data_IF_837742517845
#
_entry.id   IF_837742517845
#
_cell.length_a   1.000
_cell.length_b   1.000
_cell.length_c   1.000
_cell.angle_alpha   90.00
_cell.angle_beta   90.00
_cell.angle_gamma   90.00
#
_symmetry.space_group_name_H-M   'P 1'
#
loop_
_entity.id
_entity.type
_entity.pdbx_description
1 polymer ?
#
# COMPACT_ATOMS: atom_id res chain seq x y z
N UNK A 1 45.91 -6.78 50.29
CA UNK A 1 46.88 -5.54 50.75
C UNK A 1 45.96 -4.09 50.09
N UNK A 2 45.78 -3.39 50.85
CA UNK A 2 44.67 -2.45 50.53
C UNK A 2 45.97 -1.22 49.85
N UNK A 3 45.28 -0.96 48.60
CA UNK A 3 45.41 1.25 48.75
C UNK A 3 44.41 1.47 47.46
N UNK A 4 44.28 2.69 48.41
CA UNK A 4 43.56 3.90 48.58
C UNK A 4 43.53 4.63 46.96
N UNK A 5 42.10 4.96 47.47
CA UNK A 5 41.94 6.53 46.04
C UNK A 5 42.68 7.77 46.38
N UNK A 6 42.70 8.41 45.49
CA UNK A 6 42.78 9.71 45.57
C UNK A 6 41.54 10.89 44.75
N UNK A 7 40.90 11.49 45.52
CA UNK A 7 39.90 12.46 45.53
C UNK A 7 41.11 13.64 44.80
N UNK A 8 40.71 14.17 43.61
CA UNK A 8 41.07 15.56 43.54
C UNK A 8 40.20 16.39 43.89
N UNK A 9 40.33 17.92 44.31
CA UNK A 9 39.15 18.56 44.90
C UNK A 9 39.00 19.61 44.30
N UNK A 10 37.97 20.44 43.92
CA UNK A 10 37.61 21.54 43.43
C UNK A 10 38.25 22.71 43.70
N UNK A 11 39.04 23.38 43.48
CA UNK A 11 39.01 24.74 43.51
C UNK A 11 40.08 25.40 42.54
N UNK A 12 39.84 26.88 42.17
CA UNK A 12 40.66 27.59 41.29
C UNK A 12 40.76 27.71 40.25
N UNK A 13 40.24 28.76 39.14
CA UNK A 13 40.82 29.66 38.10
C UNK A 13 39.24 31.05 38.33
N UNK A 14 39.50 31.97 39.16
CA UNK A 14 39.18 33.28 38.85
C UNK A 14 40.27 34.40 38.61
N UNK A 15 40.17 34.73 37.45
CA UNK A 15 40.30 36.03 37.21
C UNK A 15 40.79 36.76 35.56
N UNK A 16 39.99 37.49 35.54
CA UNK A 16 40.01 38.67 34.32
C UNK A 16 39.35 38.36 32.82
N UNK A 17 38.34 39.14 32.43
CA UNK A 17 37.91 40.54 33.12
C UNK A 17 38.19 41.38 31.66
N UNK A 18 36.88 41.16 30.39
CA UNK A 18 36.72 41.99 29.30
C UNK A 18 35.08 41.89 29.15
N UNK A 19 34.31 43.26 29.70
CA UNK A 19 33.33 43.08 29.01
C UNK A 19 32.96 43.74 28.00
N UNK A 20 32.38 42.96 26.81
CA UNK A 20 31.85 43.14 25.67
C UNK A 20 30.66 43.19 26.21
N UNK A 21 29.70 44.25 25.70
CA UNK A 21 28.57 44.70 25.26
C UNK A 21 28.28 44.27 23.80
N UNK A 22 27.45 42.98 24.24
CA UNK A 22 26.73 42.13 22.47
C UNK A 22 25.54 42.65 23.15
N UNK A 23 25.14 43.55 22.19
CA UNK A 23 23.65 43.95 21.95
C UNK A 23 22.87 42.84 21.31
N UNK A 24 21.86 42.25 22.57
CA UNK A 24 21.20 41.22 22.21
C UNK A 24 19.91 41.45 20.93
N UNK A 25 20.16 40.64 20.30
CA UNK A 25 18.88 40.35 19.15
C UNK A 25 18.29 39.56 19.72
N UNK A 26 16.77 39.97 20.56
CA UNK A 26 15.96 39.26 20.93
C UNK A 26 15.71 38.51 19.78
N UNK A 27 15.68 36.86 19.36
CA UNK A 27 15.29 36.32 18.01
C UNK A 27 13.77 35.87 18.82
N UNK A 28 12.64 36.47 18.18
CA UNK A 28 11.61 36.03 18.50
C UNK A 28 11.36 34.77 18.61
N UNK A 29 11.30 33.52 19.63
CA UNK A 29 11.31 32.14 19.60
C UNK A 29 9.37 32.31 18.96
N UNK A 30 9.44 31.37 18.23
CA UNK A 30 7.93 31.14 17.83
C UNK A 30 6.86 30.85 18.52
N UNK A 31 5.67 30.93 18.99
CA UNK A 31 4.59 30.89 19.89
C UNK A 31 4.88 29.67 19.91
N UNK A 32 5.05 28.64 21.01
CA UNK A 32 4.64 27.51 21.54
C UNK A 32 3.65 26.55 20.86
N UNK A 33 3.24 26.79 19.36
CA UNK A 33 2.36 25.71 18.81
C UNK A 33 2.43 24.52 19.13
N UNK A 34 0.91 24.59 19.79
CA UNK A 34 0.43 23.04 20.44
C UNK A 34 1.10 22.31 19.97
N UNK A 35 2.01 21.05 20.21
CA UNK A 35 2.79 19.96 19.90
C UNK A 35 1.56 19.06 19.51
N UNK A 36 1.89 18.41 18.19
CA UNK A 36 0.58 17.43 17.93
C UNK A 36 1.28 16.23 18.71
N UNK A 37 -0.46 15.74 18.55
CA UNK A 37 -0.53 14.07 19.40
C UNK A 37 0.81 13.19 18.57
N UNK A 38 1.06 12.25 19.36
CA UNK A 38 1.89 10.95 18.68
C UNK A 38 0.84 10.51 17.48
N UNK A 39 1.43 10.42 16.36
CA UNK A 39 1.03 10.37 14.98
C UNK A 39 0.28 11.42 14.40
N UNK A 40 -0.06 12.52 14.84
CA UNK A 40 -0.63 13.70 14.61
C UNK A 40 -0.07 14.31 13.62
N UNK A 41 0.16 14.91 12.12
CA UNK A 41 0.50 15.66 11.48
C UNK A 41 0.00 16.65 10.33
N UNK A 42 0.27 17.38 10.16
CA UNK A 42 -0.56 18.06 8.85
C UNK A 42 -0.74 17.83 7.60
N UNK A 43 -2.12 17.08 7.56
CA UNK A 43 -2.21 16.64 6.55
C UNK A 43 -1.96 17.43 4.62
N UNK A 44 -1.81 16.39 3.68
CA UNK A 44 -1.28 17.45 2.36
C UNK A 44 -2.88 17.34 1.54
N UNK A 45 -2.85 17.95 0.44
CA UNK A 45 -4.33 17.63 -0.13
C UNK A 45 -5.33 18.31 0.56
N UNK A 46 -5.60 19.34 0.84
CA UNK A 46 -6.78 19.58 1.93
C UNK A 46 -7.00 21.48 1.05
N UNK A 47 -8.36 21.80 1.44
CA UNK A 47 -8.90 22.77 0.74
C UNK A 47 -9.85 23.23 1.32
N UNK A 48 -9.61 24.78 1.85
CA UNK A 48 -10.75 25.38 3.13
C UNK A 48 -12.10 26.05 2.21
N UNK A 49 -13.27 25.29 2.79
CA UNK A 49 -14.53 25.80 1.92
C UNK A 49 -15.18 26.65 2.80
N UNK A 50 -16.45 27.11 2.71
CA UNK A 50 -17.24 27.69 3.53
C UNK A 50 -18.11 26.65 4.67
N UNK A 51 -18.34 25.35 4.26
CA UNK A 51 -18.27 24.44 4.62
C UNK A 51 -17.46 23.53 5.78
N UNK A 52 -16.28 24.08 5.77
CA UNK A 52 -15.08 23.10 6.42
C UNK A 52 -14.03 22.91 5.62
N UNK A 53 -12.69 22.51 5.81
CA UNK A 53 -11.92 21.68 5.17
C UNK A 53 -12.22 20.20 4.62
N UNK A 54 -11.86 20.29 3.30
CA UNK A 54 -12.46 19.37 2.28
C UNK A 54 -10.62 18.46 2.28
N UNK A 55 -10.52 17.25 2.37
CA UNK A 55 -9.84 16.32 2.17
C UNK A 55 -9.82 15.70 0.76
N UNK A 56 -8.99 16.54 -0.32
CA UNK A 56 -8.79 16.04 -1.83
C UNK A 56 -7.66 14.67 -1.77
N UNK A 57 -7.60 13.67 -1.10
CA UNK A 57 -6.82 12.64 -1.30
C UNK A 57 -7.42 11.70 -2.13
N UNK A 58 -8.34 11.12 -1.65
CA UNK A 58 -9.43 10.41 -2.51
C UNK A 58 -11.15 10.87 -2.95
N UNK A 59 -11.72 9.85 -3.50
CA UNK A 59 -12.68 10.54 -4.04
C UNK A 59 -13.72 10.13 -3.40
N UNK A 60 -13.64 10.08 -2.23
CA UNK A 60 -14.48 10.38 -0.56
C UNK A 60 -14.83 11.93 -0.34
N UNK A 61 -13.83 12.79 -0.74
CA UNK A 61 -13.88 14.66 -0.70
C UNK A 61 -14.28 14.63 0.76
N UNK A 62 -14.06 14.19 1.61
CA UNK A 62 -14.69 14.12 2.98
C UNK A 62 -14.70 15.76 3.50
N UNK A 63 -15.76 16.54 3.60
CA UNK A 63 -15.71 17.91 4.14
C UNK A 63 -15.87 17.92 5.34
N UNK A 64 -15.05 18.24 6.60
CA UNK A 64 -14.53 18.09 7.95
C UNK A 64 -14.71 19.28 8.53
N UNK A 65 -15.99 19.80 9.37
CA UNK A 65 -15.79 20.63 10.53
C UNK A 65 -15.01 20.37 11.74
N UNK A 66 -14.52 21.70 12.33
CA UNK A 66 -13.62 21.51 13.61
C UNK A 66 -14.22 20.16 14.76
N UNK A 67 -13.18 19.35 15.18
CA UNK A 67 -13.60 18.26 15.56
C UNK A 67 -13.92 16.67 15.04
N UNK A 68 -14.47 16.80 13.45
CA UNK A 68 -14.93 16.06 12.76
C UNK A 68 -13.92 15.11 12.12
N UNK A 69 -13.76 13.45 12.40
CA UNK A 69 -13.27 12.59 11.94
C UNK A 69 -13.79 12.30 9.78
N UNK A 70 -12.61 12.44 9.67
CA UNK A 70 -13.18 11.83 7.69
C UNK A 70 -13.80 10.01 7.98
N UNK A 71 -14.09 9.76 6.79
CA UNK A 71 -14.98 8.22 6.59
C UNK A 71 -13.62 7.46 6.66
N UNK A 72 -12.73 7.96 6.37
CA UNK A 72 -11.21 6.79 6.05
C UNK A 72 -10.73 6.61 7.68
N UNK A 73 -11.65 7.68 8.85
CA UNK A 73 -10.76 7.27 10.08
C UNK A 73 -9.31 7.84 10.66
N UNK A 74 -8.94 8.56 9.50
CA UNK A 74 -7.31 8.59 9.76
C UNK A 74 -6.99 10.49 9.35
N UNK A 75 -7.92 11.22 9.32
CA UNK A 75 -7.74 12.28 9.09
C UNK A 75 -8.82 13.32 10.11
N UNK A 76 -8.16 14.15 10.50
CA UNK A 76 -8.85 15.23 11.88
C UNK A 76 -9.29 17.00 11.38
N UNK A 77 -10.19 17.53 11.26
CA UNK A 77 -10.06 18.70 11.31
C UNK A 77 -9.82 19.65 12.40
N UNK A 78 -9.00 20.07 12.71
CA UNK A 78 -8.72 21.27 13.97
C UNK A 78 -8.21 22.91 13.27
N UNK A 79 -9.17 23.43 13.68
CA UNK A 79 -9.03 25.10 13.48
C UNK A 79 -8.64 25.45 11.73
N UNK A 80 -9.51 24.45 11.02
CA UNK A 80 -9.61 24.99 9.67
C UNK A 80 -8.76 24.39 8.97
N UNK A 81 -7.86 23.37 9.36
CA UNK A 81 -7.05 22.83 9.02
C UNK A 81 -7.11 21.49 9.14
N UNK A 82 -6.54 20.01 7.85
CA UNK A 82 -6.61 18.49 8.40
C UNK A 82 -5.56 18.73 9.17
N UNK A 83 -5.37 17.07 9.74
CA UNK A 83 -4.17 16.55 10.43
C UNK A 83 -4.58 14.89 9.80
N UNK A 84 -3.41 14.66 9.72
CA UNK A 84 -3.06 12.99 9.68
C UNK A 84 -3.06 12.57 11.09
N UNK A 85 -3.82 11.18 11.66
CA UNK A 85 -3.60 10.67 12.95
C UNK A 85 -2.73 9.32 12.35
N UNK A 86 -2.02 9.19 11.37
CA UNK A 86 -1.82 7.68 10.73
C UNK A 86 -0.29 8.11 10.44
N UNK A 87 0.40 8.91 11.02
CA UNK A 87 1.99 8.96 10.99
C UNK A 87 2.74 8.77 11.77
N UNK A 88 3.46 7.44 11.33
CA UNK A 88 4.91 7.19 12.23
C UNK A 88 4.34 5.81 13.45
N UNK A 89 3.03 5.56 13.11
CA UNK A 89 2.54 4.86 14.40
C UNK A 89 1.44 3.55 13.68
N UNK A 90 1.89 2.93 12.77
CA UNK A 90 1.57 1.80 12.56
C UNK A 90 1.23 0.51 12.92
N UNK A 91 0.16 0.12 13.20
CA UNK A 91 -1.07 -0.68 13.57
C UNK A 91 -0.34 -2.32 13.27
N UNK A 92 0.37 -2.32 12.37
CA UNK A 92 1.36 -3.81 11.77
C UNK A 92 1.97 -3.83 11.12
N UNK A 93 3.62 -4.35 11.25
CA UNK A 93 4.29 -4.60 10.59
C UNK A 93 5.07 -5.85 10.86
N UNK A 94 5.12 -6.30 9.31
CA UNK A 94 6.10 -8.00 9.11
C UNK A 94 6.52 -7.89 7.97
N UNK A 95 7.79 -8.85 8.19
CA UNK A 95 8.60 -9.18 6.85
C UNK A 95 7.48 -10.46 5.84
N UNK A 96 7.39 -10.20 4.98
CA UNK A 96 6.54 -10.80 4.10
C UNK A 96 7.32 -11.38 2.60
N UNK A 97 7.06 -12.52 2.42
CA UNK A 97 7.60 -12.91 0.66
C UNK A 97 6.90 -11.96 -0.47
N UNK A 98 7.49 -10.94 -1.45
CA UNK A 98 6.87 -10.59 -2.12
C UNK A 98 5.42 -10.73 -2.94
N UNK A 99 5.25 -12.16 -2.80
CA UNK A 99 4.18 -12.85 -4.24
C UNK A 99 3.03 -12.88 -2.85
N UNK A 100 3.28 -12.70 -1.48
CA UNK A 100 1.82 -12.71 -0.54
C UNK A 100 1.27 -11.28 -0.59
N UNK A 101 2.23 -10.19 -1.73
CA UNK A 101 1.37 -8.38 -2.16
C UNK A 101 1.12 -8.75 -2.81
N UNK A 102 0.47 -9.97 -3.65
CA UNK A 102 0.26 -10.52 -5.13
C UNK A 102 1.51 -9.65 -6.35
N UNK A 103 2.68 -10.04 -5.61
CA UNK A 103 3.16 -9.55 -7.11
C UNK A 103 4.24 -10.35 -7.61
N UNK A 104 3.92 -11.21 -8.56
CA UNK A 104 4.47 -12.16 -9.29
C UNK A 104 5.35 -11.67 -10.25
N UNK A 105 5.72 -10.70 -11.16
CA UNK A 105 6.45 -9.89 -11.86
C UNK A 105 7.36 -9.34 -11.29
N UNK A 106 7.44 -8.75 -10.26
CA UNK A 106 8.42 -7.91 -9.48
C UNK A 106 9.09 -8.24 -8.54
N UNK A 107 10.27 -9.03 -8.47
CA UNK A 107 11.37 -9.12 -7.57
C UNK A 107 11.22 -10.65 -6.87
N UNK A 108 10.52 -11.48 -7.71
CA UNK A 108 9.95 -12.92 -7.20
C UNK A 108 11.32 -13.56 -6.07
N UNK A 109 10.50 -14.03 -5.27
CA UNK A 109 11.55 -14.66 -4.17
C UNK A 109 11.99 -13.69 -2.90
N UNK A 110 12.11 -12.55 -2.76
CA UNK A 110 12.32 -11.18 -1.91
C UNK A 110 11.28 -11.31 -0.77
N UNK A 111 11.89 -10.37 -0.15
CA UNK A 111 11.31 -10.25 1.01
C UNK A 111 10.42 -8.89 0.97
N UNK A 112 9.46 -8.51 1.71
CA UNK A 112 9.24 -7.12 1.40
C UNK A 112 8.83 -6.59 3.51
N UNK A 113 9.73 -5.23 3.54
CA UNK A 113 8.72 -5.08 5.32
C UNK A 113 7.45 -4.76 5.27
N UNK A 114 6.90 -5.14 5.38
CA UNK A 114 5.30 -4.50 5.24
C UNK A 114 4.47 -4.02 6.58
N UNK A 115 3.97 -2.64 6.48
CA UNK A 115 3.34 -1.61 7.20
C UNK A 115 2.13 -1.29 6.60
N UNK A 116 1.06 -1.31 7.98
CA UNK A 116 -0.20 -0.77 7.68
C UNK A 116 -0.57 0.09 9.28
N UNK A 117 -1.55 1.29 8.71
CA UNK A 117 -1.96 1.76 9.83
C UNK A 117 -3.48 1.46 9.81
N UNK A 118 -4.32 2.12 10.97
CA UNK A 118 -5.42 1.42 11.09
C UNK A 118 -6.05 2.64 10.07
N UNK A 119 -7.35 2.26 9.32
CA UNK A 119 -8.41 3.05 8.61
C UNK A 119 -8.41 2.38 7.06
N UNK A 120 -9.65 2.89 6.79
CA UNK A 120 -9.57 2.69 5.23
C UNK A 120 -10.56 3.35 4.79
N UNK A 121 -10.65 3.91 3.21
CA UNK A 121 -11.61 4.72 2.64
C UNK A 121 -12.36 4.33 1.80
N UNK A 122 -12.80 2.82 2.24
CA UNK A 122 -13.83 2.24 1.52
C UNK A 122 -13.81 1.44 2.96
N UNK A 123 -15.73 0.88 2.93
CA UNK A 123 -16.25 -0.27 3.65
C UNK A 123 -16.53 -1.29 3.19
N UNK A 124 -15.58 -2.21 2.44
CA UNK A 124 -15.94 -3.60 2.18
C UNK A 124 -16.17 -4.09 3.60
N UNK A 125 -18.01 -4.92 2.39
CA UNK A 125 -18.45 -5.96 3.64
C UNK A 125 -18.00 -7.09 3.53
N UNK A 126 -16.57 -7.55 2.88
CA UNK A 126 -15.91 -8.75 2.89
C UNK A 126 -14.56 -8.28 3.27
N UNK A 127 -14.25 -7.45 3.96
CA UNK A 127 -12.75 -7.24 4.56
C UNK A 127 -12.29 -8.02 5.38
N UNK A 128 -11.06 -8.37 4.59
CA UNK A 128 -10.47 -9.48 5.33
C UNK A 128 -9.64 -8.60 6.71
N UNK A 129 -9.31 -7.74 6.99
CA UNK A 129 -8.57 -6.76 7.75
C UNK A 129 -8.99 -6.01 8.45
N UNK A 130 -11.03 -6.31 8.38
CA UNK A 130 -11.78 -4.98 9.28
C UNK A 130 -11.09 -4.55 10.44
N UNK A 131 -10.35 -5.76 11.21
CA UNK A 131 -9.98 -5.21 12.47
C UNK A 131 -9.54 -3.66 12.72
N UNK A 132 -8.64 -3.68 11.88
CA UNK A 132 -7.16 -2.22 11.45
C UNK A 132 -7.81 -1.51 10.70
N UNK A 133 -8.95 -1.65 9.28
CA UNK A 133 -9.37 -1.25 8.14
C UNK A 133 -10.39 -0.11 9.13
N UNK A 134 -11.69 -1.25 9.78
CA UNK A 134 -12.60 -0.03 9.72
C UNK A 134 -12.62 0.20 11.41
N UNK A 135 -11.54 1.18 12.18
CA UNK A 135 -10.88 1.64 12.88
C UNK A 135 -10.16 2.94 12.85
N UNK A 136 -9.86 3.55 13.70
CA UNK A 136 -8.82 4.50 14.41
C UNK A 136 -7.90 4.61 14.84
N UNK A 137 -6.84 5.12 14.40
CA UNK A 137 -5.27 4.82 15.11
C UNK A 137 -5.55 5.11 16.44
N UNK A 138 -6.12 5.22 16.96
CA UNK A 138 -6.60 6.01 18.45
C UNK A 138 -7.23 4.71 19.11
N UNK A 139 -7.15 3.77 18.46
CA UNK A 139 -8.14 2.64 18.59
C UNK A 139 -7.42 1.13 18.42
N UNK A 140 -6.55 1.47 17.99
CA UNK A 140 -5.60 0.35 17.96
C UNK A 140 -4.20 -0.13 18.88
N UNK A 141 -3.35 -1.20 18.77
CA UNK A 141 -2.17 -0.88 19.06
C UNK A 141 -0.70 -0.94 18.47
N UNK A 142 -0.37 0.27 18.20
CA UNK A 142 0.53 1.06 17.19
C UNK A 142 1.99 0.73 17.92
N UNK A 143 2.77 0.79 17.07
CA UNK A 143 4.46 0.73 17.27
C UNK A 143 4.66 2.37 16.99
N UNK A 144 5.75 2.61 17.91
CA UNK A 144 6.12 3.90 17.20
C UNK A 144 7.45 3.71 16.61
N UNK A 145 7.02 3.90 14.98
CA UNK A 145 7.90 3.50 14.09
C UNK A 145 8.13 4.92 13.05
N UNK A 146 8.95 5.95 13.07
CA UNK A 146 9.02 6.85 12.29
C UNK A 146 9.63 6.47 10.90
N UNK A 147 9.25 7.28 9.31
CA UNK A 147 9.90 6.36 8.66
C UNK A 147 10.96 6.16 8.49
N UNK A 148 12.34 6.66 9.40
CA UNK A 148 13.50 6.28 9.15
C UNK A 148 13.36 4.40 9.71
N UNK A 149 12.91 4.35 10.71
CA UNK A 149 12.81 3.65 11.76
C UNK A 149 12.25 2.41 10.53
N UNK A 150 11.05 2.69 9.92
CA UNK A 150 10.77 1.19 8.80
C UNK A 150 11.52 0.97 7.81
N UNK A 151 12.42 2.16 7.40
CA UNK A 151 14.00 1.73 6.25
C UNK A 151 15.15 1.06 6.99
N UNK A 152 15.21 1.41 7.78
CA UNK A 152 16.26 0.55 9.06
C UNK A 152 15.79 -0.88 9.27
N UNK A 153 14.76 -1.01 9.70
CA UNK A 153 14.10 -2.59 10.21
C UNK A 153 13.99 -3.31 8.51
N UNK A 154 13.51 -2.27 7.15
CA UNK A 154 13.36 -3.24 6.34
C UNK A 154 14.99 -3.66 5.46
N UNK A 155 16.09 -3.19 5.90
CA UNK A 155 17.57 -3.39 5.61
C UNK A 155 17.94 -4.55 6.64
N UNK A 156 17.83 -4.64 8.09
CA UNK A 156 17.98 -5.06 8.83
C UNK A 156 17.51 -6.64 8.61
N UNK A 157 16.15 -6.69 8.09
CA UNK A 157 15.38 -7.63 8.00
C UNK A 157 16.37 -8.35 6.67
N UNK A 158 16.74 -7.87 6.06
CA UNK A 158 17.34 -8.21 4.50
C UNK A 158 16.50 -8.68 3.44
N UNK A 159 15.08 -7.48 3.49
CA UNK A 159 14.03 -6.75 2.80
C UNK A 159 14.43 -6.41 1.20
N UNK A 160 14.31 -6.61 0.12
CA UNK A 160 14.52 -5.86 -1.07
C UNK A 160 13.52 -4.50 -1.17
N UNK A 161 12.12 -4.76 -0.14
CA UNK A 161 11.33 -3.26 -0.39
C UNK A 161 10.67 -2.83 0.52
N UNK A 162 10.20 -2.30 0.81
CA UNK A 162 9.01 -1.54 1.65
C UNK A 162 7.37 -1.69 1.22
N UNK A 163 6.77 -2.43 1.38
CA UNK A 163 5.04 -2.58 1.20
C UNK A 163 4.62 -1.76 2.54
N UNK A 164 3.52 -0.82 1.57
CA UNK A 164 2.40 -0.26 2.17
C UNK A 164 1.28 -1.28 2.03
N UNK A 165 0.72 -1.65 3.13
CA UNK A 165 -0.20 -2.79 2.30
C UNK A 165 -1.54 -2.99 3.64
N UNK A 166 -1.78 -4.31 3.63
CA UNK A 166 -3.06 -4.91 4.68
C UNK A 166 -4.33 -4.04 5.02
N UNK A 167 -4.39 -2.80 5.35
CA UNK A 167 -5.03 -1.75 5.46
C UNK A 167 -5.19 -0.59 4.27
N UNK A 168 -5.71 0.62 3.95
CA UNK A 168 -5.38 1.31 2.96
C UNK A 168 -4.37 2.25 3.09
N UNK A 169 -3.16 2.19 2.22
CA UNK A 169 -2.00 3.06 2.26
C UNK A 169 -2.42 4.46 2.21
N UNK A 170 -3.30 4.77 0.98
CA UNK A 170 -3.91 6.13 0.80
C UNK A 170 -4.08 6.95 1.48
N UNK A 171 -4.43 6.33 3.14
CA UNK A 171 -5.26 6.94 4.16
C UNK A 171 -4.16 7.35 5.36
N UNK A 172 -2.79 6.63 5.03
CA UNK A 172 -1.65 7.23 5.44
C UNK A 172 -1.01 7.97 4.89
N UNK A 173 -1.32 8.31 4.05
CA UNK A 173 -0.61 9.20 2.53
C UNK A 173 0.68 9.56 2.72
N UNK A 174 0.96 10.76 4.11
CA UNK A 174 1.78 11.39 4.06
C UNK A 174 3.43 11.17 4.88
N UNK A 175 2.59 9.27 5.50
CA UNK A 175 3.55 8.43 5.93
C UNK A 175 4.34 7.80 5.08
N UNK A 176 3.38 7.00 3.71
CA UNK A 176 3.91 6.22 2.68
C UNK A 176 5.26 7.09 1.72
N UNK A 177 4.03 9.06 1.86
CA UNK A 177 5.44 9.53 1.20
C UNK A 177 6.43 9.80 1.57
N UNK A 178 6.51 10.07 2.64
CA UNK A 178 8.03 10.61 3.49
C UNK A 178 8.86 9.19 3.46
N UNK A 179 8.24 7.70 3.93
CA UNK A 179 8.78 6.40 4.08
C UNK A 179 9.51 6.13 2.94
N UNK A 180 8.64 6.46 1.31
CA UNK A 180 8.89 6.31 0.20
C UNK A 180 10.30 6.88 -0.43
N UNK A 181 10.80 7.85 -0.14
CA UNK A 181 11.34 9.05 -0.41
C UNK A 181 12.68 8.63 0.53
N UNK A 182 12.78 8.08 1.69
CA UNK A 182 13.98 7.24 2.41
C UNK A 182 14.18 5.60 1.52
N UNK A 183 13.10 5.32 1.34
CA UNK A 183 13.40 3.95 1.12
C UNK A 183 14.12 3.97 0.03
N UNK A 184 13.91 4.91 -0.87
CA UNK A 184 14.53 4.67 -2.32
C UNK A 184 15.67 5.23 -2.03
N UNK A 185 15.74 6.14 -1.17
CA UNK A 185 17.34 6.98 -1.44
C UNK A 185 18.27 5.69 -0.54
N UNK A 186 17.52 4.91 0.22
CA UNK A 186 18.09 3.47 0.49
C UNK A 186 18.67 2.68 -0.11
N UNK A 187 18.37 2.61 -1.35
CA UNK A 187 18.41 1.36 -2.74
C UNK A 187 17.09 0.34 -2.16
N UNK A 188 16.15 0.65 -1.23
CA UNK A 188 14.81 -0.25 -1.44
C UNK A 188 13.95 0.55 -2.24
N UNK A 189 12.94 -0.62 -3.00
CA UNK A 189 11.88 -0.86 -3.91
C UNK A 189 10.92 -0.75 -2.89
N UNK A 190 9.60 0.29 -3.18
CA UNK A 190 8.38 0.50 -2.72
C UNK A 190 7.37 0.31 -3.32
N UNK A 191 6.27 -0.98 -2.76
CA UNK A 191 5.26 -1.48 -3.30
C UNK A 191 3.85 -1.01 -2.35
N UNK A 192 3.08 -0.24 -3.59
CA UNK A 192 1.56 -0.42 -2.77
C UNK A 192 0.25 -0.93 -3.61
N UNK A 193 0.22 -1.90 -2.41
CA UNK A 193 -0.63 -2.85 -2.30
C UNK A 193 -2.05 -2.05 -1.80
N UNK A 194 -3.05 -1.47 -2.68
CA UNK A 194 -4.23 -0.76 -2.45
C UNK A 194 -5.37 -0.99 -2.96
N UNK A 195 -6.26 -0.72 -2.73
CA UNK A 195 -7.56 -0.27 -3.31
C UNK A 195 -8.05 0.32 -4.99
N UNK A 196 -6.85 1.16 -4.90
CA UNK A 196 -6.95 2.36 -5.72
C UNK A 196 -8.16 3.66 -6.35
N UNK A 197 -8.54 3.38 -4.73
CA UNK A 197 -9.66 4.48 -4.78
C UNK A 197 -8.98 6.05 -4.22
N UNK A 198 -7.85 6.56 -5.19
CA UNK A 198 -7.39 8.01 -5.14
C UNK A 198 -7.33 8.96 -6.14
N UNK A 199 -7.34 10.42 -5.92
CA UNK A 199 -7.54 11.02 -6.60
C UNK A 199 -6.04 11.10 -7.50
N UNK A 200 -6.08 11.87 -8.41
CA UNK A 200 -4.90 11.49 -10.01
C UNK A 200 -3.90 12.25 -9.11
N UNK A 201 -4.28 13.58 -8.84
CA UNK A 201 -2.90 14.66 -8.34
C UNK A 201 -1.82 13.63 -7.16
N UNK A 202 -2.67 13.73 -6.54
CA UNK A 202 -2.19 12.33 -5.01
C UNK A 202 -1.05 11.41 -5.66
N UNK A 203 -2.21 10.21 -6.44
CA UNK A 203 -1.39 9.49 -6.96
C UNK A 203 -0.45 9.48 -8.20
N UNK A 204 -0.30 10.68 -8.71
CA UNK A 204 1.24 10.93 -9.39
C UNK A 204 2.18 11.59 -8.67
N UNK A 205 1.99 12.26 -7.44
CA UNK A 205 3.05 12.12 -6.68
C UNK A 205 3.76 11.34 -6.04
N UNK A 206 3.04 10.13 -6.04
CA UNK A 206 3.70 8.61 -5.12
C UNK A 206 4.12 8.12 -6.24
N UNK A 207 3.29 8.09 -7.86
CA UNK A 207 4.25 7.19 -8.65
C UNK A 207 5.94 7.56 -8.83
N UNK A 208 5.99 8.82 -8.66
CA UNK A 208 7.67 9.29 -8.33
C UNK A 208 7.94 8.46 -7.48
N UNK A 209 7.84 7.58 -6.43
CA UNK A 209 8.40 6.82 -5.18
C UNK A 209 8.11 5.55 -5.47
N UNK A 210 7.06 5.35 -5.58
CA UNK A 210 6.78 3.88 -5.94
C UNK A 210 7.02 3.23 -7.35
N UNK A 211 7.74 2.00 -7.17
CA UNK A 211 8.48 0.81 -8.17
C UNK A 211 6.95 -0.06 -8.79
N UNK A 212 6.56 -0.81 -7.79
CA UNK A 212 5.16 -2.08 -8.20
C UNK A 212 4.05 -1.17 -7.62
N UNK A 213 2.95 -1.65 -7.82
CA UNK A 213 1.88 -1.88 -7.27
C UNK A 213 1.09 -2.90 -7.33
N UNK A 214 0.21 -3.76 -6.22
CA UNK A 214 -0.98 -4.58 -6.78
C UNK A 214 -2.27 -3.89 -6.12
N UNK A 215 -3.49 -3.55 -7.46
CA UNK A 215 -4.37 -3.00 -7.10
C UNK A 215 -5.80 -3.43 -7.38
N UNK A 216 -6.56 -3.48 -6.24
CA UNK A 216 -7.78 -4.30 -6.38
C UNK A 216 -9.11 -3.81 -7.06
N UNK A 217 -9.20 -4.64 -7.97
CA UNK A 217 -10.16 -4.00 -8.70
C UNK A 217 -11.50 -5.07 -8.36
N UNK A 218 -12.22 -4.24 -7.28
CA UNK A 218 -12.72 -4.92 -6.34
C UNK A 218 -14.73 -5.71 -7.09
N UNK A 219 -14.59 -5.17 -8.78
CA UNK A 219 -16.09 -5.30 -8.97
C UNK A 219 -15.91 -4.65 -10.54
N UNK A 220 -16.90 -5.14 -11.05
CA UNK A 220 -17.00 -4.54 -12.99
C UNK A 220 -18.23 -3.72 -13.20
N UNK A 221 -18.82 -3.69 -12.14
CA UNK A 221 -20.67 -3.10 -11.79
C UNK A 221 -20.68 -2.20 -10.98
N UNK A 222 -20.98 -1.16 -11.25
CA UNK A 222 -20.68 0.33 -10.38
C UNK A 222 -22.33 0.45 -9.79
N UNK A 223 -23.18 -0.35 -9.38
CA UNK A 223 -23.68 -0.95 -7.81
C UNK A 223 -23.12 -2.00 -7.36
N UNK A 224 -22.67 -2.90 -8.06
CA UNK A 224 -22.05 -3.94 -6.83
C UNK A 224 -21.02 -2.68 -6.20
N UNK A 225 -20.36 -1.98 -6.91
CA UNK A 225 -19.02 -1.94 -6.27
C UNK A 225 -19.36 -0.64 -5.17
N UNK A 226 -20.14 -0.17 -5.21
CA UNK A 226 -20.65 1.18 -4.29
C UNK A 226 -21.85 0.11 -3.16
N UNK A 227 -21.81 -0.98 -3.24
CA UNK A 227 -22.81 -1.61 -2.48
C UNK A 227 -22.24 -2.43 -1.57
N UNK A 228 -21.09 -3.59 -2.71
CA UNK A 228 -20.38 -4.41 -1.51
C UNK A 228 -18.92 -3.02 -0.87
N UNK A 229 -18.44 -2.05 -1.31
CA UNK A 229 -17.38 -1.29 -0.57
C UNK A 229 -18.04 -0.08 -0.44
N UNK A 230 -18.75 0.58 -0.53
CA UNK A 230 -19.11 1.90 -0.62
C UNK A 230 -18.07 2.92 -1.40
N UNK A 231 -17.50 2.86 -2.45
CA UNK A 231 -17.06 3.65 -3.29
C UNK A 231 -17.64 3.08 -4.52
N UNK A 232 -16.80 3.75 -5.94
CA UNK A 232 -17.30 3.86 -7.04
C UNK A 232 -16.10 3.02 -7.97
N UNK A 233 -16.50 2.91 -9.37
CA UNK A 233 -15.75 1.47 -9.92
C UNK A 233 -14.83 2.92 -10.73
N UNK A 234 -15.13 4.09 -11.47
CA UNK A 234 -14.89 4.88 -12.16
C UNK A 234 -13.32 5.34 -11.83
N UNK A 235 -13.33 5.74 -10.58
CA UNK A 235 -11.72 6.30 -10.51
C UNK A 235 -10.92 5.29 -9.66
N UNK A 236 -11.06 3.50 -9.70
CA UNK A 236 -10.35 3.27 -9.92
C UNK A 236 -9.62 2.89 -11.12
N UNK A 237 -10.58 3.06 -12.21
CA UNK A 237 -10.12 1.96 -13.94
C UNK A 237 -8.83 3.32 -13.93
N UNK A 238 -9.33 4.83 -13.46
CA UNK A 238 -8.04 5.53 -13.73
C UNK A 238 -7.21 6.13 -13.17
N UNK A 239 -7.52 5.18 -11.99
CA UNK A 239 -6.04 4.89 -11.25
C UNK A 239 -5.41 3.63 -11.93
N UNK A 240 -5.60 2.73 -12.57
CA UNK A 240 -5.41 1.87 -13.09
C UNK A 240 -4.35 2.02 -14.04
N UNK A 241 -5.04 3.21 -14.93
CA UNK A 241 -4.10 4.08 -16.11
C UNK A 241 -3.24 4.88 -16.01
N UNK A 242 -3.47 5.65 -14.75
CA UNK A 242 -2.33 6.32 -14.07
C UNK A 242 -1.08 6.03 -13.95
N UNK A 243 -1.35 4.31 -13.20
CA UNK A 243 -0.01 3.97 -12.54
C UNK A 243 1.00 3.27 -13.76
N UNK A 244 0.05 3.25 -14.96
CA UNK A 244 0.64 2.71 -16.26
C UNK A 244 1.45 3.62 -17.05
N UNK A 245 0.85 4.93 -17.09
CA UNK A 245 1.02 5.90 -18.01
C UNK A 245 2.29 6.68 -16.93
N UNK A 246 2.17 6.41 -15.47
CA UNK A 246 3.70 6.58 -14.62
C UNK A 246 4.48 5.83 -14.60
N UNK A 247 4.55 4.80 -15.12
CA UNK A 247 5.87 3.40 -15.54
C UNK A 247 5.96 2.79 -13.82
N UNK A 248 4.66 3.00 -13.41
CA UNK A 248 4.80 1.96 -12.18
C UNK A 248 4.51 0.33 -12.52
N UNK A 249 5.35 -0.48 -12.35
CA UNK A 249 5.16 -1.69 -12.24
C UNK A 249 3.34 -2.21 -11.80
N UNK A 250 2.61 -2.92 -12.34
CA UNK A 250 1.58 -2.90 -12.06
C UNK A 250 0.75 -4.67 -12.13
N UNK A 251 0.19 -5.05 -11.53
CA UNK A 251 -0.63 -6.31 -10.96
C UNK A 251 -1.91 -6.23 -10.57
N UNK A 252 -2.76 -7.07 -10.79
CA UNK A 252 -4.06 -6.28 -10.66
C UNK A 252 -4.88 -7.89 -9.91
N UNK A 253 -5.49 -7.33 -8.79
CA UNK A 253 -6.48 -8.57 -7.79
C UNK A 253 -7.72 -8.31 -8.10
N UNK A 254 -8.55 -9.14 -8.54
CA UNK A 254 -9.92 -9.34 -7.94
C UNK A 254 -10.24 -10.57 -7.20
N UNK A 255 -11.11 -10.21 -6.38
CA UNK A 255 -11.38 -11.35 -5.13
C UNK A 255 -12.82 -11.75 -5.53
N UNK A 256 -13.11 -12.93 -6.00
CA UNK A 256 -14.21 -13.55 -6.58
C UNK A 256 -14.84 -13.93 -5.22
N UNK A 257 -16.52 -13.21 -5.21
CA UNK A 257 -16.88 -13.19 -4.11
C UNK A 257 -18.54 -13.85 -4.45
N UNK A 258 -18.60 -15.00 -3.77
CA UNK A 258 -20.01 -15.85 -4.39
C UNK A 258 -21.70 -14.66 -4.24
N UNK A 259 -22.02 -15.05 -4.90
CA UNK A 259 -23.42 -13.70 -5.29
C UNK A 259 -22.74 -12.63 -5.85
N UNK A 260 -21.77 -12.04 -5.59
CA UNK A 260 -21.57 -10.51 -5.70
C UNK A 260 -20.57 -10.27 -7.06
N UNK A 261 -19.37 -10.58 -7.32
CA UNK A 261 -18.40 -10.73 -8.18
C UNK A 261 -18.09 -11.54 -8.82
N UNK A 262 -18.74 -12.99 -8.81
CA UNK A 262 -18.55 -13.96 -9.51
C UNK A 262 -19.34 -14.42 -10.86
N UNK A 263 -20.05 -13.61 -11.09
CA UNK A 263 -21.08 -13.44 -12.40
C UNK A 263 -19.89 -13.42 -13.92
N UNK A 264 -20.34 -14.65 -14.36
CA UNK A 264 -19.31 -14.86 -15.90
C UNK A 264 -19.12 -13.72 -17.03
N UNK A 265 -20.48 -12.89 -17.13
CA UNK A 265 -20.63 -11.19 -18.14
C UNK A 265 -19.54 -10.40 -17.45
N UNK A 266 -19.93 -9.78 -16.00
CA UNK A 266 -19.57 -8.96 -15.19
C UNK A 266 -18.03 -8.92 -15.30
N UNK A 267 -17.24 -10.46 -15.41
CA UNK A 267 -15.60 -10.97 -15.08
C UNK A 267 -15.42 -10.87 -16.90
N UNK A 268 -16.17 -11.28 -17.73
CA UNK A 268 -15.68 -11.06 -18.95
C UNK A 268 -15.86 -9.54 -19.28
N UNK A 269 -16.58 -8.77 -19.15
CA UNK A 269 -16.33 -7.04 -19.22
C UNK A 269 -15.32 -6.62 -18.46
N UNK A 270 -14.82 -7.05 -17.67
CA UNK A 270 -14.13 -7.06 -16.69
C UNK A 270 -12.60 -6.74 -17.29
N UNK A 271 -12.28 -8.37 -18.17
CA UNK A 271 -11.31 -8.91 -18.72
C UNK A 271 -11.00 -7.63 -20.52
N UNK A 272 -12.26 -7.79 -20.86
CA UNK A 272 -12.52 -7.30 -22.23
C UNK A 272 -11.85 -5.73 -22.31
N UNK A 273 -12.39 -5.02 -20.75
CA UNK A 273 -11.84 -3.82 -21.01
C UNK A 273 -10.31 -3.59 -20.41
N UNK A 274 -10.12 -4.51 -19.60
CA UNK A 274 -8.39 -4.63 -19.25
C UNK A 274 -7.78 -4.59 -20.90
N UNK A 275 -8.36 -5.53 -21.46
CA UNK A 275 -7.50 -6.36 -22.92
C UNK A 275 -7.27 -4.85 -23.96
N UNK A 276 -8.52 -4.04 -23.80
CA UNK A 276 -8.47 -3.02 -24.98
C UNK A 276 -8.08 -1.73 -24.07
N UNK A 277 -7.65 -1.58 -22.98
CA UNK A 277 -6.83 -0.35 -21.95
C UNK A 277 -5.61 -0.31 -22.15
N UNK A 278 -4.88 -1.52 -22.66
CA UNK A 278 -2.95 -2.35 -22.65
C UNK A 278 -2.96 -2.87 -21.87
N UNK A 279 -3.79 -3.40 -20.96
CA UNK A 279 -3.41 -4.24 -20.21
C UNK A 279 -3.29 -5.86 -20.28
N UNK A 280 -2.82 -6.68 -21.05
CA UNK A 280 -2.69 -7.53 -21.57
C UNK A 280 -1.22 -8.09 -21.12
N UNK A 281 -0.60 -7.37 -21.29
CA UNK A 281 0.92 -8.05 -20.76
C UNK A 281 0.88 -7.58 -18.84
N UNK A 282 -0.21 -7.01 -18.02
CA UNK A 282 -0.78 -7.24 -16.75
C UNK A 282 -0.68 -8.10 -16.11
N UNK A 283 -0.09 -8.80 -14.94
CA UNK A 283 -0.46 -10.04 -14.33
C UNK A 283 -2.22 -9.36 -13.93
N UNK A 284 -2.96 -10.89 -14.00
CA UNK A 284 -4.23 -10.86 -13.50
C UNK A 284 -4.69 -11.62 -12.67
N UNK A 285 -4.71 -11.62 -11.06
CA UNK A 285 -4.79 -12.71 -10.19
C UNK A 285 -6.62 -12.52 -9.32
N UNK A 286 -6.83 -13.57 -9.78
CA UNK A 286 -8.13 -13.98 -9.55
C UNK A 286 -8.31 -14.59 -7.88
N UNK A 287 -8.45 -14.32 -6.84
CA UNK A 287 -8.43 -14.69 -5.51
C UNK A 287 -9.83 -14.99 -5.03
N UNK A 288 -9.91 -16.14 -4.23
CA UNK A 288 -10.78 -16.98 -3.80
C UNK A 288 -11.42 -16.43 -2.61
N UNK A 289 -12.20 -16.12 -2.19
CA UNK A 289 -12.60 -15.28 -1.51
C UNK A 289 -12.96 -16.87 -0.23
N UNK A 290 -13.36 -16.12 1.20
CA UNK A 290 -12.86 -16.85 2.35
C UNK A 290 -13.88 -16.18 3.19
N UNK A 291 -15.03 -16.72 3.70
CA UNK A 291 -16.00 -16.29 4.92
C UNK A 291 -15.23 -15.12 5.78
N UNK A 292 -15.85 -13.56 5.73
CA UNK A 292 -15.30 -12.75 6.73
C UNK A 292 -16.12 -11.72 6.80
N UNK A 293 -15.92 -10.87 7.88
CA UNK A 293 -17.03 -10.20 8.56
C UNK A 293 -18.12 -9.72 7.99
N UNK A 294 -18.94 -9.30 7.21
CA UNK A 294 -20.31 -8.93 7.40
C UNK A 294 -20.65 -9.71 6.13
N UNK A 295 -19.76 -10.98 5.18
CA UNK A 295 -20.00 -12.04 4.86
C UNK A 295 -19.48 -13.03 5.04
N UNK A 296 -19.85 -13.32 6.18
CA UNK A 296 -19.14 -14.60 6.88
C UNK A 296 -20.25 -15.57 6.78
N UNK A 297 -21.43 -15.01 6.62
CA UNK A 297 -22.42 -16.48 6.01
C UNK A 297 -22.45 -17.12 4.86
N UNK A 298 -21.81 -16.60 3.83
CA UNK A 298 -21.26 -16.75 2.52
C UNK A 298 -20.59 -18.00 2.31
N UNK A 299 -20.89 -19.21 1.21
CA UNK A 299 -19.50 -20.21 1.25
C UNK A 299 -18.25 -19.53 0.65
N UNK A 300 -17.27 -20.04 0.78
CA UNK A 300 -15.81 -20.08 -0.05
C UNK A 300 -16.28 -20.08 -1.59
N UNK A 301 -15.41 -19.05 -2.76
CA UNK A 301 -16.06 -19.27 -3.33
C UNK A 301 -15.90 -20.57 -4.46
N UNK A 302 -16.34 -21.06 -5.01
CA UNK A 302 -16.42 -22.81 -5.36
C UNK A 302 -15.05 -22.48 -6.40
N UNK A 303 -14.47 -23.90 -6.42
CA UNK A 303 -13.06 -23.81 -7.33
C UNK A 303 -13.45 -23.63 -9.01
N UNK A 304 -14.49 -24.23 -9.72
CA UNK A 304 -14.91 -24.21 -10.64
C UNK A 304 -15.49 -23.05 -11.59
N UNK A 305 -15.47 -21.64 -10.49
CA UNK A 305 -15.77 -20.37 -10.94
C UNK A 305 -14.92 -19.61 -10.79
N UNK A 306 -13.70 -20.01 -10.30
CA UNK A 306 -12.12 -19.68 -10.76
C UNK A 306 -11.73 -19.89 -11.65
N UNK A 307 -12.04 -21.32 -12.29
CA UNK A 307 -11.41 -21.59 -13.31
C UNK A 307 -11.68 -21.15 -14.62
N UNK A 308 -13.20 -20.87 -14.56
CA UNK A 308 -13.83 -20.65 -15.70
C UNK A 308 -13.62 -18.88 -15.70
N UNK A 309 -13.31 -18.02 -14.47
CA UNK A 309 -12.70 -16.98 -14.68
C UNK A 309 -11.26 -16.71 -15.28
N UNK A 310 -10.56 -17.10 -14.92
CA UNK A 310 -9.25 -17.89 -15.62
C UNK A 310 -9.42 -17.74 -17.39
N UNK A 311 -10.12 -19.24 -17.86
CA UNK A 311 -10.55 -19.21 -18.96
C UNK A 311 -10.89 -18.07 -19.99
N UNK A 312 -11.78 -17.39 -18.81
CA UNK A 312 -12.86 -15.91 -19.46
C UNK A 312 -11.44 -15.31 -19.42
N UNK A 313 -10.83 -14.95 -18.89
CA UNK A 313 -9.69 -13.82 -19.04
C UNK A 313 -8.82 -14.13 -20.28
N UNK A 314 -8.41 -15.04 -20.53
CA UNK A 314 -7.34 -15.67 -21.29
C UNK A 314 -7.99 -15.72 -22.80
N UNK A 315 -8.88 -15.98 -23.04
CA UNK A 315 -10.01 -15.64 -23.93
C UNK A 315 -10.28 -14.20 -24.32
N UNK A 316 -9.70 -13.61 -23.14
CA UNK A 316 -10.09 -12.10 -23.49
C UNK A 316 -8.74 -11.35 -24.09
N UNK A 317 -7.07 -12.26 -23.79
CA UNK A 317 -6.30 -11.92 -24.20
C UNK A 317 -5.42 -11.63 -22.92
N UNK A 318 -5.51 -11.55 -22.19
CA UNK A 318 -4.62 -11.46 -20.31
C UNK A 318 -3.65 -12.69 -20.61
N UNK A 319 -2.59 -12.52 -20.86
CA UNK A 319 -0.95 -13.56 -21.07
C UNK A 319 -0.94 -13.69 -19.40
N UNK A 320 -1.07 -13.45 -18.76
CA UNK A 320 -0.57 -13.68 -17.10
C UNK A 320 -2.49 -13.80 -16.19
N UNK A 321 -2.52 -15.04 -15.87
CA UNK A 321 -3.55 -15.14 -14.75
C UNK A 321 -3.39 -16.31 -13.72
N UNK A 322 -3.52 -15.72 -12.79
CA UNK A 322 -2.74 -16.18 -11.44
C UNK A 322 -4.29 -16.59 -10.75
N UNK A 323 -4.51 -17.58 -9.78
CA UNK A 323 -5.11 -17.83 -8.65
C UNK A 323 -4.75 -17.90 -7.68
N UNK A 324 -4.96 -17.06 -6.71
CA UNK A 324 -5.01 -16.53 -5.24
C UNK A 324 -5.70 -17.16 -4.22
N UNK A 325 -4.95 -17.57 -2.71
CA UNK A 325 -5.98 -18.58 -2.19
C UNK A 325 -6.31 -19.74 -2.75
N UNK A 326 -5.51 -20.44 -2.80
CA UNK A 326 -6.42 -22.04 -3.80
C UNK A 326 -4.79 -22.71 -3.67
N UNK A 327 -4.37 -23.50 -2.53
CA UNK A 327 -3.28 -24.20 -2.38
C UNK A 327 -3.19 -25.45 -3.22
N UNK A 328 -2.49 -25.90 -4.01
CA UNK A 328 -2.16 -26.99 -4.71
C UNK A 328 -2.97 -26.62 -6.07
N UNK A 329 -3.51 -25.67 -6.34
CA UNK A 329 -4.62 -25.07 -7.90
C UNK A 329 -3.54 -25.19 -9.01
N UNK A 330 -2.10 -25.48 -8.92
CA UNK A 330 -1.45 -25.09 -10.45
C UNK A 330 -1.41 -24.08 -10.75
N UNK A 331 -2.00 -22.60 -10.58
CA UNK A 331 -2.13 -21.67 -11.01
C UNK A 331 -0.98 -20.64 -10.72
N UNK A 332 -0.32 -20.99 -9.85
CA UNK A 332 0.83 -19.63 -8.77
C UNK A 332 1.97 -19.81 -9.97
N UNK A 333 2.18 -21.06 -11.01
CA UNK A 333 3.35 -20.75 -12.11
C UNK A 333 3.40 -19.98 -12.95
N UNK A 334 4.41 -18.76 -13.39
CA UNK A 334 4.49 -17.99 -14.50
C UNK A 334 4.88 -18.86 -16.08
N UNK A 335 4.11 -19.08 -16.93
CA UNK A 335 4.16 -19.76 -17.93
C UNK A 335 4.51 -18.99 -19.19
N UNK A 336 5.94 -19.20 -20.04
CA UNK A 336 5.74 -18.17 -21.44
C UNK A 336 4.86 -18.15 -22.00
N UNK A 337 4.18 -17.25 -22.74
CA UNK A 337 3.16 -16.38 -23.30
C UNK A 337 3.27 -17.35 -24.85
N UNK A 338 4.38 -17.37 -25.15
CA UNK A 338 5.08 -17.86 -26.71
C UNK A 338 5.48 -19.44 -26.53
N UNK A 339 5.95 -19.88 -25.67
CA UNK A 339 5.94 -21.15 -26.11
C UNK A 339 5.09 -22.24 -24.96
N UNK A 340 4.97 -22.08 -23.74
CA UNK A 340 4.27 -22.28 -23.06
C UNK A 340 4.89 -23.49 -21.47
N UNK A 341 5.93 -22.64 -21.78
CA UNK A 341 7.40 -23.61 -21.03
C UNK A 341 6.98 -22.68 -19.76
N UNK A 342 6.72 -23.44 -18.42
CA UNK A 342 6.91 -22.92 -17.19
C UNK A 342 8.48 -22.24 -17.21
N UNK A 343 8.32 -20.62 -16.77
CA UNK A 343 9.22 -20.06 -16.73
C UNK A 343 9.95 -19.90 -14.88
N UNK A 344 9.09 -19.58 -14.39
CA UNK A 344 8.91 -19.42 -12.44
C UNK A 344 7.84 -20.41 -12.11
N UNK A 345 8.37 -21.58 -11.39
CA UNK A 345 7.65 -22.76 -10.72
C UNK A 345 7.46 -22.17 -9.10
N UNK A 346 6.50 -22.31 -8.51
CA UNK A 346 5.86 -21.68 -7.50
C UNK A 346 5.19 -22.69 -6.71
N UNK A 347 5.36 -23.05 -5.21
CA UNK A 347 4.71 -23.63 -4.46
C UNK A 347 4.12 -22.45 -3.33
N UNK A 348 3.03 -22.18 -3.30
CA UNK A 348 2.14 -20.88 -2.77
C UNK A 348 3.25 -19.69 -3.06
N UNK A 349 4.10 -19.12 -2.17
CA UNK A 349 4.87 -18.21 -2.02
C UNK A 349 6.23 -18.57 -1.75
N UNK A 350 6.28 -19.69 -2.47
CA UNK A 350 8.06 -19.90 -2.53
C UNK A 350 8.00 -20.16 -4.14
N UNK A 351 9.49 -19.36 -4.44
CA UNK A 351 9.99 -19.64 -6.01
C UNK A 351 10.74 -21.02 -5.65
N UNK A 352 10.13 -22.28 -6.50
CA UNK A 352 10.93 -23.60 -6.40
C UNK A 352 12.16 -23.58 -7.76
N UNK A 353 11.69 -22.74 -8.63
CA UNK A 353 12.63 -22.46 -9.83
C UNK A 353 12.02 -21.63 -10.65
N UNK A 354 13.40 -20.40 -10.82
CA UNK A 354 13.46 -19.87 -11.63
C UNK A 354 14.65 -19.59 -12.96
N UNK A 355 13.79 -19.96 -14.37
CA UNK A 355 14.29 -20.34 -15.35
C UNK A 355 14.53 -19.10 -16.73
N UNK A 356 14.00 -17.59 -16.54
CA UNK A 356 14.01 -16.54 -17.01
C UNK A 356 15.50 -16.19 -16.72
N UNK A 357 16.18 -15.79 -18.19
CA UNK A 357 17.57 -14.87 -17.81
C UNK A 357 17.55 -13.76 -18.53
N UNK A 358 17.41 -12.53 -17.50
CA UNK A 358 17.28 -11.08 -17.92
C UNK A 358 15.84 -10.78 -18.57
N UNK A 359 15.02 -11.58 -17.72
CA UNK A 359 13.25 -11.83 -18.40
C UNK A 359 13.30 -12.31 -19.49
N UNK A 360 13.77 -12.99 -20.10
CA UNK A 360 13.92 -13.83 -21.82
C UNK A 360 13.70 -15.43 -21.27
N UNK A 361 12.96 -15.99 -21.89
CA UNK A 361 12.44 -17.24 -21.86
C UNK A 361 13.67 -18.27 -22.88
N UNK A 362 13.87 -19.24 -22.76
CA UNK A 362 14.98 -20.06 -23.38
C UNK A 362 14.36 -20.09 -25.13
N UNK A 363 13.08 -19.55 -25.38
CA UNK A 363 12.86 -19.76 -26.97
C UNK A 363 12.75 -18.26 -27.37
N UNK A 364 13.51 -17.44 -26.44
CA UNK A 364 14.05 -15.94 -27.33
C UNK A 364 12.57 -15.13 -26.52
N UNK A 365 11.30 -15.32 -26.09
CA UNK A 365 10.29 -14.84 -25.63
C UNK A 365 10.90 -13.92 -24.66
N UNK A 366 10.29 -12.36 -24.58
CA UNK A 366 10.46 -10.95 -23.17
C UNK A 366 9.20 -11.47 -22.32
N UNK A 367 9.53 -12.08 -21.00
CA UNK A 367 8.22 -11.73 -20.22
C UNK A 367 8.68 -10.92 -19.60
N UNK A 368 7.64 -10.03 -19.21
CA UNK A 368 7.34 -8.24 -18.36
C UNK A 368 7.63 -8.65 -17.19
N UNK A 369 8.33 -8.06 -16.49
CA UNK A 369 8.09 -7.89 -15.15
C UNK A 369 9.61 -6.89 -14.82
N UNK A 370 9.93 -6.97 -13.03
CA UNK A 370 11.13 -6.48 -13.12
C UNK A 370 11.63 -7.77 -12.31
N UNK A 371 12.58 -8.36 -12.59
CA UNK A 371 13.35 -9.69 -12.59
C UNK A 371 14.63 -9.81 -11.11
N UNK A 372 15.26 -8.52 -11.51
CA UNK A 372 16.80 -8.11 -10.51
C UNK A 372 16.26 -7.11 -9.33
#
# INVERSE_FOLDING_TARGET
MKDKGKKISRRCFARQGSLAVAAGFVVPFPSAGMRPAPGERPAMYQEVSARGVVCRICPNECTLKDGELSDCRNRIARKSKLYTMAYGNPCAANIDPVEKKPLYHFLPGTKAFSIATAGCNLACLNCQNWTISQTSPDRTKNHDMPPGAVVEQAAAGGCRSVAYTYSEPVTFYEYVLDTAQLARSAGLKNLMISNGYINREPLRQLCRFIDAANIDLKSFSDSTYLKLTGGKLQPVLDSLKTYRDEGVWLEITNLVVPGWTDKPDEIRQMCDWLAENGFTDTPLHFSRFQPQYKLEHLPPTPAGILTRAVETARDAGMKYVYLGNMPGAGNDDTQCPSCGKKVIDRSGYRIVSQLLKNGKCSCGATVPGVWH
#
